data_IF_245207766344
#
_entry.id   IF_245207766344
#
_cell.length_a   1.000
_cell.length_b   1.000
_cell.length_c   1.000
_cell.angle_alpha   90.00
_cell.angle_beta   90.00
_cell.angle_gamma   90.00
#
_symmetry.space_group_name_H-M   'P 1'
#
loop_
_entity.id
_entity.type
_entity.pdbx_description
1 polymer ?
#
# COMPACT_ATOMS: atom_id res chain seq x y z
N UNK A 1 23.76 11.79 35.19
CA UNK A 1 22.28 11.69 34.81
C UNK A 1 22.71 13.23 33.78
N UNK A 2 22.49 13.06 32.55
CA UNK A 2 22.74 14.18 31.89
C UNK A 2 21.20 14.65 31.65
N UNK A 3 21.38 15.98 32.04
CA UNK A 3 20.47 17.40 32.72
C UNK A 3 19.86 17.57 31.35
N UNK A 4 18.35 16.80 31.54
CA UNK A 4 17.81 17.10 30.30
C UNK A 4 17.50 18.70 29.64
N UNK A 5 18.06 18.94 28.72
CA UNK A 5 17.34 20.18 28.10
C UNK A 5 15.73 20.21 27.83
N UNK A 6 14.74 21.67 28.70
CA UNK A 6 13.48 21.82 28.56
C UNK A 6 13.26 22.86 27.40
N UNK A 7 12.89 22.88 26.76
CA UNK A 7 12.55 24.39 25.79
C UNK A 7 11.08 24.31 25.92
N UNK A 8 10.82 25.74 26.09
CA UNK A 8 9.64 27.09 25.89
C UNK A 8 9.56 27.25 24.77
N UNK A 9 8.09 27.29 24.51
CA UNK A 9 8.15 28.57 23.55
C UNK A 9 7.31 29.86 24.13
N UNK A 10 8.53 31.14 23.80
CA UNK A 10 8.28 32.00 24.11
C UNK A 10 7.02 32.49 23.30
N UNK A 11 6.29 33.72 24.16
CA UNK A 11 5.54 34.45 23.46
C UNK A 11 5.75 35.16 22.25
N UNK A 12 4.94 34.81 21.40
CA UNK A 12 4.96 35.60 20.22
C UNK A 12 4.71 37.23 19.85
N UNK A 13 5.95 37.74 19.52
CA UNK A 13 5.96 39.50 19.96
C UNK A 13 4.66 40.02 18.81
N UNK A 14 4.26 41.55 19.38
CA UNK A 14 3.58 42.06 18.88
C UNK A 14 2.98 42.21 17.25
N UNK A 15 4.61 42.61 16.77
CA UNK A 15 4.51 42.61 14.69
C UNK A 15 4.92 41.94 14.45
N UNK A 16 4.59 40.42 14.73
CA UNK A 16 4.61 39.08 14.47
C UNK A 16 3.13 38.74 14.49
N UNK A 17 2.43 39.31 15.52
CA UNK A 17 0.94 39.01 15.49
C UNK A 17 -0.13 39.85 14.86
N UNK A 18 0.33 40.97 14.49
CA UNK A 18 -0.46 41.90 13.58
C UNK A 18 -0.22 41.10 12.17
N UNK A 19 1.17 41.12 12.21
CA UNK A 19 1.39 40.70 10.19
C UNK A 19 0.91 39.32 9.92
N UNK A 20 0.68 38.41 10.71
CA UNK A 20 0.09 37.20 10.45
C UNK A 20 -1.57 37.59 10.43
N UNK A 21 -2.14 38.33 10.89
CA UNK A 21 -3.31 38.65 11.22
C UNK A 21 -3.87 39.25 9.58
N UNK A 22 -3.13 40.71 9.52
CA UNK A 22 -3.37 41.32 8.10
C UNK A 22 -2.93 40.36 6.79
N UNK A 23 -1.73 39.15 6.45
CA UNK A 23 -1.93 38.46 5.45
C UNK A 23 -2.28 37.25 5.95
N UNK A 24 -3.67 36.63 6.79
CA UNK A 24 -4.69 36.15 6.74
C UNK A 24 -3.42 34.81 7.04
N UNK A 25 -2.91 34.82 7.73
CA UNK A 25 -1.97 33.64 7.79
C UNK A 25 -2.64 32.46 8.69
N UNK A 26 -2.67 31.11 8.56
CA UNK A 26 -3.30 30.40 9.01
C UNK A 26 -2.23 28.95 9.59
N UNK A 27 -2.01 28.80 10.30
CA UNK A 27 -1.04 28.15 10.89
C UNK A 27 -1.24 26.15 10.29
N UNK A 28 -0.19 26.24 9.47
CA UNK A 28 -0.02 24.75 9.00
C UNK A 28 -0.10 23.58 9.89
N UNK A 29 -0.31 22.38 8.94
CA UNK A 29 -0.20 21.09 10.09
C UNK A 29 1.31 20.69 10.78
N UNK A 30 0.91 20.76 11.95
CA UNK A 30 2.32 20.74 13.49
C UNK A 30 2.57 19.61 13.30
N UNK A 31 3.59 19.11 14.05
CA UNK A 31 4.24 17.83 14.56
C UNK A 31 3.28 17.14 15.17
N UNK A 32 2.34 17.39 15.61
CA UNK A 32 1.28 16.68 15.98
C UNK A 32 -0.24 16.04 15.23
N UNK A 33 -0.01 16.73 13.99
CA UNK A 33 -0.62 16.61 12.88
C UNK A 33 -0.28 15.03 12.15
N UNK A 34 0.58 14.61 12.81
CA UNK A 34 1.26 12.97 12.14
C UNK A 34 0.77 12.18 12.80
N UNK A 35 0.38 12.63 14.47
CA UNK A 35 0.02 11.29 15.31
C UNK A 35 -1.33 11.55 14.82
N UNK A 36 -2.63 12.30 14.03
CA UNK A 36 -3.73 11.99 14.03
C UNK A 36 -4.53 10.48 13.24
N UNK A 37 -5.12 9.95 13.53
CA UNK A 37 -5.48 9.27 13.16
C UNK A 37 -5.94 9.13 11.64
N UNK A 38 -4.82 9.04 10.37
CA UNK A 38 -6.04 9.41 9.17
C UNK A 38 -7.21 8.61 9.00
N UNK A 39 -7.97 8.93 8.36
CA UNK A 39 -9.51 8.25 7.94
C UNK A 39 -9.19 6.59 6.91
N UNK A 40 -9.91 5.82 7.32
CA UNK A 40 -9.58 4.46 6.66
C UNK A 40 -10.07 5.30 5.11
N UNK A 41 -9.19 4.93 4.26
CA UNK A 41 -8.99 4.65 2.42
C UNK A 41 -9.66 3.62 2.57
N UNK A 42 -11.06 4.11 1.27
CA UNK A 42 -12.07 2.96 0.85
C UNK A 42 -10.78 1.94 -0.11
N UNK A 43 -10.82 1.17 0.35
CA UNK A 43 -9.72 0.01 -0.29
C UNK A 43 -9.83 -0.22 -1.90
N UNK A 44 -10.38 0.74 -2.62
CA UNK A 44 -10.60 0.94 -4.05
C UNK A 44 -8.77 0.93 -4.64
N UNK A 45 -7.99 0.63 -3.92
CA UNK A 45 -6.55 1.62 -4.63
C UNK A 45 -6.23 -0.45 -4.79
N UNK A 46 -6.68 -0.97 -4.34
CA UNK A 46 -6.32 -2.35 -4.01
C UNK A 46 -7.05 -3.39 -5.30
N UNK A 47 -7.47 -3.23 -6.00
CA UNK A 47 -7.92 -3.42 -7.37
C UNK A 47 -6.70 -4.80 -7.69
N UNK A 48 -7.02 -6.11 -7.81
CA UNK A 48 -6.12 -7.31 -8.56
C UNK A 48 -6.78 -7.37 -9.90
N UNK A 49 -6.89 -6.39 -10.93
CA UNK A 49 -7.96 -6.21 -12.24
C UNK A 49 -7.31 -7.07 -12.99
N UNK A 50 -7.91 -7.61 -14.04
CA UNK A 50 -7.69 -8.54 -14.77
C UNK A 50 -6.69 -8.50 -15.66
N UNK A 51 -6.21 -6.83 -16.10
CA UNK A 51 -5.02 -6.17 -16.71
C UNK A 51 -3.70 -5.89 -15.98
N UNK A 52 -3.58 -6.52 -14.19
CA UNK A 52 -3.00 -6.43 -13.34
C UNK A 52 -2.19 -7.88 -13.13
N UNK A 53 -3.01 -9.13 -13.70
CA UNK A 53 -2.78 -10.50 -13.76
C UNK A 53 -1.38 -10.41 -14.70
N UNK A 54 -0.52 -11.40 -14.15
CA UNK A 54 0.43 -11.94 -14.61
C UNK A 54 0.29 -12.90 -16.02
N UNK A 55 1.21 -12.23 -17.48
CA UNK A 55 0.32 -13.39 -18.54
C UNK A 55 1.39 -14.52 -18.13
N UNK A 56 0.61 -15.65 -18.67
CA UNK A 56 0.38 -16.80 -18.63
C UNK A 56 1.04 -17.53 -19.77
N UNK A 57 1.97 -18.00 -20.15
CA UNK A 57 3.04 -18.65 -21.27
C UNK A 57 2.96 -20.40 -21.05
N UNK A 58 2.80 -21.26 -21.97
CA UNK A 58 2.81 -22.20 -22.35
C UNK A 58 3.87 -22.85 -23.10
N UNK A 59 4.74 -23.61 -23.05
CA UNK A 59 6.04 -23.99 -23.16
C UNK A 59 6.18 -25.10 -23.91
N UNK A 60 5.71 -25.86 -22.67
CA UNK A 60 5.54 -27.98 -23.07
C UNK A 60 4.11 -28.07 -22.32
N UNK A 61 3.77 -29.57 -22.88
CA UNK A 61 3.02 -30.28 -22.83
C UNK A 61 3.21 -30.12 -21.26
N UNK A 62 2.42 -29.89 -20.39
CA UNK A 62 2.91 -30.19 -18.83
C UNK A 62 2.37 -28.91 -18.37
N UNK A 63 2.79 -27.58 -18.90
CA UNK A 63 2.38 -26.46 -18.21
C UNK A 63 1.00 -25.76 -18.08
N UNK A 64 0.22 -25.11 -17.05
CA UNK A 64 -0.89 -24.71 -16.79
C UNK A 64 -1.10 -23.96 -17.58
N UNK A 65 -2.17 -23.63 -17.86
CA UNK A 65 -2.85 -22.98 -18.60
C UNK A 65 -3.75 -21.97 -18.30
N UNK A 66 -4.09 -20.77 -18.33
CA UNK A 66 -4.52 -19.90 -17.63
C UNK A 66 -6.11 -19.56 -16.84
N UNK A 67 -6.52 -20.64 -17.07
CA UNK A 67 -7.79 -21.19 -16.00
C UNK A 67 -7.47 -21.90 -15.10
N UNK A 68 -6.56 -22.45 -15.54
CA UNK A 68 -6.04 -23.88 -13.83
C UNK A 68 -5.11 -23.05 -13.13
N UNK A 69 -4.68 -21.78 -13.60
CA UNK A 69 -3.66 -20.84 -12.78
C UNK A 69 -4.91 -20.47 -12.26
N UNK A 70 -5.95 -19.94 -12.67
CA UNK A 70 -6.95 -18.63 -11.78
C UNK A 70 -7.77 -20.32 -10.83
N UNK A 71 -8.24 -20.99 -10.98
CA UNK A 71 -9.00 -22.01 -10.56
C UNK A 71 -7.47 -22.43 -9.08
N UNK A 72 -6.42 -22.59 -9.06
CA UNK A 72 -5.47 -22.93 -7.87
C UNK A 72 -5.57 -21.27 -7.33
N UNK A 73 -5.28 -20.30 -7.63
CA UNK A 73 -5.37 -19.20 -7.16
C UNK A 73 -6.37 -18.59 -6.26
N UNK A 74 -7.98 -19.24 -6.63
CA UNK A 74 -8.53 -19.14 -5.94
C UNK A 74 -8.66 -20.48 -5.10
N UNK A 75 -8.10 -20.91 -4.09
CA UNK A 75 -7.62 -21.89 -3.17
C UNK A 75 -8.90 -23.50 -3.60
N UNK A 76 -9.45 -23.46 -5.19
CA UNK A 76 -9.71 -24.79 -5.21
C UNK A 76 -9.22 -25.64 -5.53
N UNK A 77 -8.18 -26.74 -4.56
CA UNK A 77 -7.47 -27.79 -4.68
C UNK A 77 -8.25 -29.17 -5.13
N UNK A 78 -8.61 -29.68 -6.37
CA UNK A 78 -8.77 -31.34 -6.52
C UNK A 78 -7.99 -31.49 -7.64
N UNK A 79 -6.68 -32.25 -7.04
CA UNK A 79 -6.12 -33.14 -8.46
C UNK A 79 -6.13 -33.65 -9.68
N UNK A 80 -5.31 -32.69 -10.43
CA UNK A 80 -3.90 -33.33 -11.60
C UNK A 80 -2.90 -34.19 -11.65
N UNK A 81 -2.55 -34.81 -10.23
CA UNK A 81 -1.51 -35.95 -10.73
C UNK A 81 -1.87 -37.23 -11.70
N UNK A 82 -1.91 -36.97 -12.49
CA UNK A 82 -1.42 -38.27 -13.46
C UNK A 82 -2.09 -38.21 -15.07
N UNK A 83 -1.40 -37.69 -15.91
CA UNK A 83 -1.12 -38.80 -17.05
C UNK A 83 0.07 -37.84 -18.25
N UNK A 84 0.85 -38.61 -18.54
CA UNK A 84 1.04 -38.50 -20.27
C UNK A 84 3.09 -37.86 -20.05
N UNK A 85 4.27 -39.19 -19.34
CA UNK A 85 4.96 -39.37 -20.31
C UNK A 85 5.69 -40.28 -19.79
N UNK A 86 5.74 -41.45 -21.10
CA UNK A 86 7.03 -42.22 -21.58
C UNK A 86 6.40 -42.96 -22.93
N UNK A 87 6.53 -41.92 -23.67
CA UNK A 87 6.73 -43.00 -25.31
C UNK A 87 8.26 -43.53 -25.49
N UNK A 88 8.07 -44.59 -25.20
CA UNK A 88 9.38 -45.37 -25.66
C UNK A 88 9.27 -45.62 -27.19
N UNK A 89 10.25 -45.46 -27.97
CA UNK A 89 10.59 -45.87 -29.28
C UNK A 89 12.14 -46.29 -29.39
#
# INVERSE_FOLDING_TARGET
>A
ISSGVSWVKPAEPSFLTKFKSDVGFKEGPNVDTKRQVMPDLDDDGGSDREDELPQVVVLKSGDLTAEEVKTIKDGKDDQVDAAGGENRE
#
